data_IF_081632679826
#
_entry.id   IF_081632679826
#
_cell.length_a   1.000
_cell.length_b   1.000
_cell.length_c   1.000
_cell.angle_alpha   90.00
_cell.angle_beta   90.00
_cell.angle_gamma   90.00
#
_symmetry.space_group_name_H-M   'P 1'
#
loop_
_entity.id
_entity.type
_entity.pdbx_description
1 polymer ?
#
# COMPACT_ATOMS: atom_id res chain seq x y z
N UNK A 1 22.42 -31.07 -0.28
CA UNK A 1 23.41 -29.57 -0.59
C UNK A 1 23.30 -28.33 0.60
N UNK A 2 24.20 -27.58 1.31
CA UNK A 2 23.73 -26.46 2.05
C UNK A 2 23.55 -25.98 1.06
N UNK A 3 22.47 -25.11 0.94
CA UNK A 3 22.78 -23.71 0.07
C UNK A 3 23.58 -22.25 0.93
N UNK A 4 24.28 -21.83 -0.40
CA UNK A 4 25.14 -20.88 -0.16
C UNK A 4 24.11 -19.07 0.19
N UNK A 5 24.74 -18.44 0.97
CA UNK A 5 24.07 -17.27 1.45
C UNK A 5 23.31 -16.82 -0.29
N UNK A 6 23.76 -16.54 -1.44
CA UNK A 6 23.25 -15.93 -2.31
C UNK A 6 21.92 -16.46 -2.90
N UNK A 7 22.13 -17.93 -3.04
CA UNK A 7 21.20 -18.66 -3.03
C UNK A 7 19.50 -18.41 -2.32
N UNK A 8 20.03 -18.56 -1.01
CA UNK A 8 18.87 -18.16 -0.14
C UNK A 8 18.26 -16.74 -0.13
N UNK A 9 19.35 -15.28 -0.41
CA UNK A 9 18.93 -14.39 -0.75
C UNK A 9 18.35 -14.27 -1.82
N UNK A 10 18.35 -15.52 -2.74
CA UNK A 10 17.43 -15.22 -4.44
C UNK A 10 16.49 -15.85 -3.82
N UNK A 11 15.91 -16.71 -3.06
CA UNK A 11 14.56 -17.23 -2.65
C UNK A 11 14.09 -16.31 -1.57
N UNK A 12 14.88 -16.11 -0.82
CA UNK A 12 13.75 -15.18 -0.20
C UNK A 12 13.45 -13.92 0.05
N UNK A 13 14.33 -13.55 -1.20
CA UNK A 13 13.72 -12.15 -1.51
C UNK A 13 12.58 -12.33 -2.56
N UNK A 14 12.60 -13.44 -3.39
CA UNK A 14 11.27 -13.99 -4.29
C UNK A 14 10.39 -13.68 -3.30
N UNK A 15 10.61 -15.05 -2.13
CA UNK A 15 9.24 -14.61 -1.51
C UNK A 15 8.59 -13.56 -1.06
N UNK A 16 9.88 -12.71 -0.30
CA UNK A 16 9.08 -11.32 -0.33
C UNK A 16 8.29 -10.33 -0.97
N UNK A 17 8.11 -11.11 -2.90
CA UNK A 17 7.52 -10.15 -3.56
C UNK A 17 5.93 -9.91 -3.36
N UNK A 18 5.51 -10.92 -1.92
CA UNK A 18 3.56 -11.31 -2.07
C UNK A 18 3.65 -10.24 -0.81
N UNK A 19 4.46 -9.63 -0.09
CA UNK A 19 4.24 -8.87 0.96
C UNK A 19 4.27 -7.23 0.00
N UNK A 20 2.72 -6.63 0.00
CA UNK A 20 2.67 -5.28 -0.65
C UNK A 20 2.98 -4.39 0.54
N UNK A 21 4.19 -4.04 0.72
CA UNK A 21 4.84 -2.78 1.65
C UNK A 21 5.36 -1.53 1.16
N UNK A 22 6.09 -1.72 -0.26
CA UNK A 22 6.92 -0.85 -1.38
C UNK A 22 6.43 -1.43 -2.39
N UNK A 23 7.06 -0.45 -3.69
CA UNK A 23 6.70 -0.76 -4.60
C UNK A 23 7.60 -1.51 -5.31
N UNK A 24 7.80 -2.99 -5.51
CA UNK A 24 8.67 -3.06 -6.11
C UNK A 24 8.83 -2.85 -7.41
N UNK A 25 10.08 -2.23 -8.05
CA UNK A 25 10.21 -2.24 -9.84
C UNK A 25 10.04 -3.38 -10.38
N UNK A 26 9.11 -3.73 -11.23
CA UNK A 26 8.34 -4.34 -12.14
C UNK A 26 9.40 -4.78 -13.08
N UNK A 27 10.21 -5.19 -13.51
CA UNK A 27 10.88 -5.21 -14.68
C UNK A 27 10.96 -6.30 -15.27
N UNK A 28 11.10 -6.77 -16.80
CA UNK A 28 11.57 -8.20 -16.87
C UNK A 28 12.94 -8.45 -16.70
N UNK A 29 13.29 -9.84 -16.50
CA UNK A 29 14.62 -10.26 -16.33
C UNK A 29 15.25 -9.98 -17.78
N UNK A 30 16.49 -9.56 -17.62
CA UNK A 30 17.56 -9.19 -18.34
C UNK A 30 19.34 -9.82 -18.15
N UNK A 31 19.90 -10.11 -18.66
CA UNK A 31 20.77 -10.44 -18.54
C UNK A 31 22.19 -10.29 -19.33
N UNK A 32 23.21 -9.62 -18.79
CA UNK A 32 24.34 -9.10 -20.20
C UNK A 32 25.29 -10.10 -19.55
N UNK A 33 25.39 -10.73 -18.90
CA UNK A 33 26.58 -12.23 -18.61
C UNK A 33 27.06 -12.80 -20.21
N UNK A 34 26.12 -13.24 -20.90
CA UNK A 34 26.48 -13.93 -22.29
C UNK A 34 26.92 -12.80 -23.52
N UNK A 35 26.14 -11.14 -23.44
CA UNK A 35 25.82 -10.27 -24.12
C UNK A 35 27.43 -9.34 -23.99
N UNK A 36 28.57 -9.64 -23.22
CA UNK A 36 29.63 -8.67 -22.74
C UNK A 36 28.87 -7.02 -22.96
N UNK A 37 27.55 -7.15 -22.72
CA UNK A 37 26.89 -5.79 -21.92
C UNK A 37 27.16 -5.41 -20.91
N UNK A 38 26.64 -4.43 -20.05
CA UNK A 38 26.07 -3.58 -19.25
C UNK A 38 25.00 -4.33 -17.86
N UNK A 39 25.01 -4.16 -16.94
CA UNK A 39 23.63 -4.74 -16.26
C UNK A 39 23.19 -6.26 -16.49
N UNK A 40 22.18 -6.55 -15.67
CA UNK A 40 21.21 -7.52 -15.26
C UNK A 40 20.22 -7.10 -14.00
N UNK A 41 18.83 -7.45 -14.52
CA UNK A 41 17.68 -7.32 -13.84
C UNK A 41 18.05 -8.75 -12.81
N UNK A 42 18.67 -8.32 -11.88
CA UNK A 42 18.38 -9.96 -10.94
C UNK A 42 17.73 -9.39 -9.87
N UNK A 43 16.92 -10.41 -9.32
CA UNK A 43 16.06 -10.19 -8.29
C UNK A 43 16.61 -9.85 -6.73
N UNK A 44 17.40 -8.96 -6.78
CA UNK A 44 18.16 -8.59 -5.45
C UNK A 44 17.65 -8.02 -4.48
N UNK A 45 16.63 -7.86 -4.43
CA UNK A 45 15.80 -8.56 -3.23
C UNK A 45 15.22 -6.51 -2.81
N UNK A 46 15.63 -5.69 -3.62
CA UNK A 46 15.78 -4.35 -3.44
C UNK A 46 14.18 -4.05 -3.99
N UNK A 47 13.22 -3.27 -2.72
CA UNK A 47 12.07 -2.20 -3.11
C UNK A 47 12.31 -0.73 -2.54
N UNK A 48 10.99 0.02 -3.48
CA UNK A 48 11.51 1.27 -3.13
C UNK A 48 10.06 1.51 -2.61
N UNK A 49 10.35 2.02 -1.13
CA UNK A 49 9.46 3.04 -0.19
C UNK A 49 9.06 4.45 -0.51
N UNK A 50 8.51 5.30 -0.11
CA UNK A 50 7.89 6.70 0.29
C UNK A 50 8.01 7.02 1.67
N UNK A 51 9.13 8.02 1.79
CA UNK A 51 9.38 8.42 3.32
C UNK A 51 8.49 9.70 3.29
N UNK A 52 7.54 9.97 4.57
CA UNK A 52 6.48 10.87 4.69
C UNK A 52 6.94 12.18 3.63
N UNK A 53 7.97 12.56 3.71
CA UNK A 53 8.75 14.14 3.22
C UNK A 53 8.88 13.76 1.35
N UNK A 54 8.03 12.53 0.94
CA UNK A 54 7.85 12.64 -0.49
C UNK A 54 9.11 11.58 -1.20
N UNK A 55 10.43 11.38 -0.15
CA UNK A 55 11.48 10.53 -0.88
C UNK A 55 11.24 9.43 -1.07
N UNK A 56 12.04 8.66 -2.44
CA UNK A 56 12.30 7.59 -2.88
C UNK A 56 13.05 6.60 -2.08
N UNK A 57 13.03 5.95 -0.87
CA UNK A 57 14.11 5.17 -0.47
C UNK A 57 13.99 3.45 -0.87
N UNK A 58 15.50 3.30 -0.75
CA UNK A 58 15.50 1.87 -1.15
C UNK A 58 16.02 0.78 -0.11
N UNK A 59 15.29 -0.16 -0.30
CA UNK A 59 15.36 -1.37 1.32
C UNK A 59 15.04 -2.34 0.75
N UNK A 60 16.51 -3.24 1.41
CA UNK A 60 16.30 -4.71 1.36
C UNK A 60 15.50 -5.26 1.85
N UNK A 61 14.41 -6.12 1.04
CA UNK A 61 13.33 -6.54 0.68
C UNK A 61 13.38 -8.19 1.21
N UNK A 62 13.64 -8.79 2.19
CA UNK A 62 13.63 -10.70 2.47
C UNK A 62 12.82 -10.53 3.56
N UNK A 63 12.70 -12.05 3.52
CA UNK A 63 12.15 -12.97 4.52
C UNK A 63 13.04 -13.33 5.45
N UNK A 64 13.29 -13.57 6.53
CA UNK A 64 14.22 -14.36 7.66
C UNK A 64 13.61 -15.35 7.16
N UNK A 65 12.76 -16.48 6.82
CA UNK A 65 12.71 -17.21 6.28
C UNK A 65 11.19 -17.45 5.47
N UNK A 66 11.17 -18.29 4.43
CA UNK A 66 10.06 -18.55 3.90
C UNK A 66 9.25 -19.95 4.47
N UNK A 67 10.33 -20.77 5.61
CA UNK A 67 9.24 -21.88 6.13
C UNK A 67 7.81 -21.29 6.89
N UNK A 68 6.92 -22.15 7.30
CA UNK A 68 5.54 -21.72 7.91
C UNK A 68 5.27 -22.77 8.36
N UNK A 69 4.23 -22.73 9.70
CA UNK A 69 3.88 -23.46 10.60
C UNK A 69 2.32 -23.41 9.72
N UNK A 70 2.04 -22.33 9.47
CA UNK A 70 0.69 -22.14 8.98
C UNK A 70 0.20 -22.60 7.62
N UNK A 71 -1.12 -22.44 7.16
CA UNK A 71 -1.21 -23.39 5.75
C UNK A 71 -2.80 -22.40 5.22
N UNK A 72 -1.92 -21.05 5.03
CA UNK A 72 -3.08 -19.68 4.44
C UNK A 72 -3.35 -20.39 2.85
N UNK A 73 -4.69 -20.96 2.54
CA UNK A 73 -4.59 -20.96 0.99
C UNK A 73 -4.16 -20.48 0.19
N UNK A 74 -3.84 -18.95 0.37
CA UNK A 74 -3.68 -17.97 -0.75
C UNK A 74 -1.84 -18.07 -0.71
N UNK A 75 -1.41 -18.17 0.20
CA UNK A 75 0.37 -18.01 0.45
C UNK A 75 1.26 -18.73 0.05
N UNK A 76 1.53 -18.67 -0.87
CA UNK A 76 2.69 -19.28 -1.70
C UNK A 76 3.98 -20.00 -0.61
N UNK A 77 3.93 -19.54 1.03
CA UNK A 77 4.68 -19.93 1.68
C UNK A 77 4.15 -21.20 2.84
N UNK A 78 2.78 -21.38 2.02
CA UNK A 78 1.98 -22.25 2.68
C UNK A 78 2.60 -23.88 3.86
N UNK A 79 2.82 -24.07 4.90
CA UNK A 79 2.86 -25.49 4.94
C UNK A 79 3.32 -26.30 4.76
N UNK A 80 1.68 -26.52 3.49
CA UNK A 80 1.75 -27.52 2.49
C UNK A 80 2.21 -27.43 1.04
N UNK A 81 2.55 -26.36 0.74
CA UNK A 81 3.69 -25.65 -0.41
C UNK A 81 4.92 -26.29 -0.58
N UNK A 82 5.02 -26.74 -1.52
CA UNK A 82 6.09 -27.78 -1.80
C UNK A 82 7.41 -26.93 -2.71
N UNK A 83 7.06 -25.29 -2.56
CA UNK A 83 8.74 -23.96 -2.89
C UNK A 83 9.58 -24.73 -2.22
N UNK A 84 10.91 -24.01 -2.71
CA UNK A 84 12.08 -24.20 -2.26
C UNK A 84 12.05 -23.67 -0.93
N UNK A 85 12.06 -24.14 0.28
CA UNK A 85 13.06 -23.74 1.65
C UNK A 85 14.12 -22.87 1.59
N UNK A 86 14.60 -21.18 2.10
CA UNK A 86 15.57 -21.20 2.72
C UNK A 86 14.96 -20.59 4.25
N UNK A 87 16.36 -20.25 4.41
CA UNK A 87 16.03 -19.56 6.48
C UNK A 87 17.83 -18.66 6.33
N UNK A 88 17.62 -17.50 6.51
CA UNK A 88 18.88 -16.82 7.21
C UNK A 88 19.02 -17.02 9.04
N UNK A 89 20.35 -16.70 9.20
CA UNK A 89 20.16 -16.44 10.73
C UNK A 89 20.04 -15.28 11.12
N UNK A 90 19.72 -15.02 12.37
CA UNK A 90 19.94 -13.48 12.76
C UNK A 90 21.37 -12.33 12.47
N UNK A 91 22.16 -13.20 12.66
CA UNK A 91 23.73 -12.53 12.10
C UNK A 91 24.06 -12.29 10.76
N UNK A 92 23.12 -13.18 9.89
CA UNK A 92 23.13 -13.22 8.37
C UNK A 92 22.28 -12.21 7.82
N UNK A 93 21.48 -12.15 8.79
CA UNK A 93 20.53 -10.14 7.85
C UNK A 93 21.04 -9.23 8.32
N UNK A 94 21.18 -9.25 9.56
CA UNK A 94 22.57 -8.22 9.99
C UNK A 94 23.29 -7.97 9.08
N UNK A 95 24.67 -8.71 8.60
CA UNK A 95 25.60 -8.68 8.06
C UNK A 95 25.08 -8.59 6.43
N UNK A 96 24.52 -8.44 5.87
CA UNK A 96 23.54 -8.74 4.65
C UNK A 96 23.07 -7.12 4.87
N UNK A 97 22.34 -6.91 5.53
CA UNK A 97 21.87 -5.04 5.50
C UNK A 97 23.19 -4.23 5.87
N UNK A 98 23.77 -4.33 6.50
CA UNK A 98 24.99 -3.95 6.43
C UNK A 98 26.21 -3.56 5.31
N UNK A 99 26.28 -4.50 4.84
CA UNK A 99 26.47 -4.83 3.60
C UNK A 99 26.40 -3.99 2.07
N UNK A 100 24.76 -4.22 2.03
CA UNK A 100 24.07 -3.53 1.46
C UNK A 100 24.14 -1.89 1.65
N UNK A 101 24.16 -1.53 2.79
CA UNK A 101 24.46 -0.23 3.16
C UNK A 101 25.74 -0.09 2.81
N UNK A 102 26.75 -0.19 3.12
CA UNK A 102 27.89 0.49 2.83
C UNK A 102 28.30 0.26 1.71
N UNK A 103 27.29 -0.12 0.13
CA UNK A 103 27.69 -0.11 -0.73
C UNK A 103 26.75 0.64 -1.65
N UNK A 104 26.22 1.46 -0.73
CA UNK A 104 24.85 2.60 -1.30
C UNK A 104 23.97 2.05 -1.91
N UNK A 105 23.60 0.63 -2.09
CA UNK A 105 22.37 -0.17 -2.32
C UNK A 105 21.01 0.10 -1.84
N UNK A 106 20.91 0.13 -0.44
CA UNK A 106 20.15 0.17 0.16
C UNK A 106 20.20 1.63 0.73
N UNK A 107 19.01 1.94 1.66
CA UNK A 107 18.37 2.87 2.53
C UNK A 107 18.04 2.51 3.73
N UNK A 108 17.66 1.41 3.92
CA UNK A 108 16.78 0.35 5.00
C UNK A 108 16.38 -1.26 4.29
N UNK A 109 15.92 -1.54 5.92
CA UNK A 109 15.42 -2.87 5.81
C UNK A 109 13.93 -3.02 5.44
N UNK A 110 13.61 -3.43 5.08
CA UNK A 110 12.10 -4.44 5.19
C UNK A 110 12.50 -5.71 5.58
N UNK A 111 11.69 -6.59 6.52
CA UNK A 111 12.26 -7.68 7.22
C UNK A 111 10.69 -8.47 7.49
N UNK A 112 10.50 -9.45 6.91
CA UNK A 112 9.32 -10.22 7.46
C UNK A 112 9.32 -11.74 7.42
N UNK A 113 8.76 -12.23 7.62
CA UNK A 113 8.92 -14.06 7.90
C UNK A 113 7.80 -15.00 7.72
N UNK A 114 8.26 -16.04 7.40
CA UNK A 114 7.09 -16.89 7.75
C UNK A 114 7.54 -17.44 9.18
N UNK A 115 6.12 -18.19 9.42
CA UNK A 115 6.41 -18.93 11.67
C UNK A 115 6.92 -19.94 11.44
N UNK A 116 8.40 -19.76 12.32
CA UNK A 116 8.88 -20.99 12.90
C UNK A 116 8.89 -21.53 14.19
N UNK A 117 8.75 -22.78 14.46
CA UNK A 117 8.26 -23.54 16.24
C UNK A 117 7.11 -22.36 16.60
N UNK A 118 7.02 -21.13 16.92
CA UNK A 118 6.26 -20.39 17.77
C UNK A 118 6.44 -18.92 16.64
N UNK A 119 5.39 -18.27 17.24
CA UNK A 119 5.00 -16.51 16.98
C UNK A 119 5.71 -16.19 17.39
N UNK A 120 6.23 -16.06 18.64
CA UNK A 120 7.13 -15.70 19.37
C UNK A 120 8.69 -16.08 19.26
N UNK A 121 9.20 -17.41 18.69
CA UNK A 121 10.13 -17.64 18.49
C UNK A 121 10.97 -16.45 17.42
N UNK A 122 9.64 -16.82 16.24
CA UNK A 122 9.79 -15.95 15.31
C UNK A 122 10.50 -14.75 15.19
N UNK A 123 9.33 -13.71 15.83
CA UNK A 123 9.60 -12.82 16.70
C UNK A 123 10.73 -12.43 17.34
N UNK A 124 11.15 -13.01 18.29
CA UNK A 124 12.39 -12.58 19.04
C UNK A 124 13.41 -12.81 17.57
N UNK A 125 13.37 -13.50 17.11
CA UNK A 125 15.11 -13.40 16.05
C UNK A 125 14.73 -12.23 15.17
N UNK A 126 13.60 -11.78 14.88
CA UNK A 126 13.19 -10.47 14.06
C UNK A 126 13.56 -9.48 15.03
N UNK A 127 13.17 -9.31 16.20
CA UNK A 127 13.57 -7.99 17.17
C UNK A 127 14.96 -8.04 17.12
N UNK A 128 15.77 -8.85 17.56
CA UNK A 128 16.97 -9.33 17.63
C UNK A 128 18.02 -8.99 16.74
N UNK A 129 17.28 -8.98 15.51
CA UNK A 129 18.24 -8.25 14.23
C UNK A 129 17.70 -6.64 14.12
N UNK A 130 16.65 -6.16 14.38
CA UNK A 130 16.33 -4.79 14.57
C UNK A 130 17.04 -4.22 16.07
N UNK A 131 17.30 -4.94 16.83
CA UNK A 131 17.90 -4.41 18.15
C UNK A 131 19.67 -4.04 17.74
N UNK A 132 20.49 -5.41 17.51
CA UNK A 132 21.61 -5.56 17.11
C UNK A 132 22.09 -4.45 15.56
N UNK A 133 21.09 -4.37 14.48
CA UNK A 133 21.48 -3.29 13.74
C UNK A 133 21.58 -1.75 14.04
N UNK A 134 20.61 -1.39 15.57
CA UNK A 134 20.56 0.21 15.86
C UNK A 134 21.54 -0.38 17.58
N UNK A 135 21.94 -0.92 18.11
CA UNK A 135 22.90 -0.72 19.31
C UNK A 135 24.16 -1.35 19.24
N UNK A 136 24.42 -2.68 17.99
CA UNK A 136 25.75 -3.11 18.59
C UNK A 136 26.20 -2.14 17.20
N UNK A 137 25.47 -2.30 15.66
CA UNK A 137 25.99 -1.35 14.67
C UNK A 137 26.01 -0.43 14.30
N UNK A 138 25.05 0.70 14.76
CA UNK A 138 24.60 1.99 15.08
C UNK A 138 24.20 2.24 13.95
N UNK A 139 23.32 1.28 13.08
CA UNK A 139 22.49 1.56 11.85
C UNK A 139 21.64 2.37 11.76
N UNK A 140 21.60 3.72 11.12
CA UNK A 140 20.50 4.44 11.27
C UNK A 140 19.43 4.45 9.93
N UNK A 141 19.88 3.68 9.06
CA UNK A 141 18.67 3.57 8.23
C UNK A 141 17.36 3.05 8.24
N UNK A 142 16.46 3.44 7.46
CA UNK A 142 15.12 2.65 7.65
C UNK A 142 14.90 1.77 7.95
N UNK A 143 14.12 0.95 9.36
CA UNK A 143 13.97 -0.68 9.61
C UNK A 143 12.19 -0.71 9.54
N UNK A 144 11.67 -1.38 8.59
CA UNK A 144 10.08 -1.51 8.26
C UNK A 144 10.13 -3.18 8.87
N UNK A 145 9.36 -4.00 10.19
CA UNK A 145 9.26 -4.95 10.73
C UNK A 145 8.12 -5.21 10.59
N UNK A 146 7.79 -6.41 9.60
CA UNK A 146 6.26 -7.09 9.70
C UNK A 146 6.23 -7.91 10.87
N UNK A 147 5.36 -7.42 11.70
CA UNK A 147 5.21 -8.31 13.01
C UNK A 147 4.68 -9.57 12.58
N UNK A 148 4.83 -10.74 13.82
CA UNK A 148 4.25 -11.77 13.62
C UNK A 148 2.98 -12.07 14.53
N UNK A 149 1.76 -12.43 13.28
CA UNK A 149 0.56 -12.69 14.07
C UNK A 149 0.46 -13.26 15.56
N UNK A 150 -0.33 -13.46 16.01
CA UNK A 150 -0.17 -14.26 17.57
C UNK A 150 1.43 -14.14 18.51
N UNK A 151 2.35 -13.35 18.05
CA UNK A 151 3.46 -12.95 19.09
C UNK A 151 2.81 -11.88 20.41
N UNK A 152 3.81 -12.38 21.54
CA UNK A 152 3.32 -11.32 22.41
C UNK A 152 3.54 -9.81 22.58
N UNK A 153 2.61 -9.38 22.90
CA UNK A 153 2.48 -7.67 23.27
C UNK A 153 4.19 -7.03 23.59
N UNK A 154 4.60 -7.91 24.81
CA UNK A 154 6.25 -7.38 24.69
C UNK A 154 7.39 -7.57 23.83
N UNK A 155 7.07 -8.38 22.58
CA UNK A 155 7.95 -8.57 21.91
C UNK A 155 7.43 -7.46 20.31
N UNK A 156 6.21 -7.50 20.21
CA UNK A 156 6.01 -6.06 19.23
C UNK A 156 6.62 -4.88 20.16
N UNK A 157 6.45 -4.93 21.80
CA UNK A 157 6.76 -3.64 22.11
C UNK A 157 8.13 -3.15 21.84
N UNK A 158 8.87 -4.42 22.13
CA UNK A 158 10.51 -4.42 21.98
C UNK A 158 10.60 -4.52 20.18
N UNK A 159 10.56 -4.69 19.62
CA UNK A 159 10.16 -4.52 17.78
C UNK A 159 10.12 -2.58 17.82
N UNK A 160 8.93 -2.20 18.11
CA UNK A 160 8.78 -0.65 18.55
C UNK A 160 9.56 0.11 18.65
N UNK A 161 10.35 0.02 19.93
CA UNK A 161 11.72 0.18 19.86
C UNK A 161 12.87 0.76 19.03
N UNK A 162 12.93 -0.23 17.80
CA UNK A 162 14.12 0.03 17.11
C UNK A 162 13.44 -0.21 15.73
N UNK A 163 12.59 -0.58 15.56
CA UNK A 163 11.87 -0.03 13.83
C UNK A 163 11.47 1.12 14.17
N UNK A 164 11.50 1.78 12.73
CA UNK A 164 10.58 2.68 12.13
C UNK A 164 8.98 2.76 11.96
N UNK A 165 9.24 1.51 11.45
CA UNK A 165 7.45 1.28 11.07
C UNK A 165 7.15 -0.12 11.39
N UNK A 166 5.95 -0.88 12.36
CA UNK A 166 5.39 -1.67 11.98
C UNK A 166 4.35 -2.27 10.69
N UNK A 167 4.43 -3.20 10.78
CA UNK A 167 2.87 -3.63 10.28
C UNK A 167 2.72 -4.79 10.36
N UNK A 168 0.84 -5.52 9.79
CA UNK A 168 0.46 -6.46 10.61
C UNK A 168 -0.53 -7.05 9.29
N UNK A 169 -0.06 -8.21 8.89
CA UNK A 169 -1.46 -8.43 7.82
C UNK A 169 -2.76 -8.27 8.63
N UNK A 170 -3.93 -7.80 7.87
CA UNK A 170 -5.40 -8.39 8.19
C UNK A 170 -5.10 -9.35 7.22
N UNK A 171 -4.64 -9.78 6.53
CA UNK A 171 -4.73 -10.39 4.86
C UNK A 171 -6.00 -10.82 3.99
N UNK A 172 -7.07 -10.65 4.62
CA UNK A 172 -8.62 -10.59 3.51
C UNK A 172 -9.57 -9.42 4.54
N UNK A 173 -10.61 -8.54 3.47
CA UNK A 173 -11.26 -7.52 4.06
C UNK A 173 -12.25 -8.58 4.77
N UNK A 174 -12.60 -9.80 5.08
CA UNK A 174 -13.88 -10.53 5.68
C UNK A 174 -13.46 -11.06 6.83
N UNK A 175 -13.73 -11.20 8.31
CA UNK A 175 -13.39 -12.17 8.95
C UNK A 175 -13.80 -13.22 8.47
N UNK A 176 -15.13 -13.98 7.42
CA UNK A 176 -15.61 -14.77 7.04
C UNK A 176 -14.37 -15.67 6.17
N UNK A 177 -14.02 -14.67 5.29
CA UNK A 177 -12.81 -15.04 4.18
C UNK A 177 -11.86 -15.61 4.75
N UNK A 178 -11.04 -14.75 6.16
CA UNK A 178 -9.76 -15.23 6.93
C UNK A 178 -10.35 -16.63 7.69
N UNK A 179 -11.53 -17.03 8.07
CA UNK A 179 -11.32 -18.33 8.89
C UNK A 179 -11.46 -19.46 7.43
N UNK A 180 -11.97 -19.33 6.51
CA UNK A 180 -11.89 -19.92 5.09
C UNK A 180 -11.02 -20.52 4.70
N UNK A 181 -9.87 -18.99 4.35
CA UNK A 181 -8.62 -19.54 3.76
C UNK A 181 -7.49 -19.32 4.91
N UNK A 182 -7.27 -18.86 5.33
CA UNK A 182 -6.72 -19.14 6.57
C UNK A 182 -7.08 -19.43 8.79
N UNK A 183 -7.23 -20.45 8.69
CA UNK A 183 -8.06 -20.31 9.89
C UNK A 183 -7.05 -20.64 11.07
N UNK A 184 -5.67 -20.93 11.14
CA UNK A 184 -5.14 -20.68 11.78
C UNK A 184 -4.24 -19.13 12.50
N UNK A 185 -5.05 -18.65 11.45
CA UNK A 185 -5.27 -16.69 12.10
C UNK A 185 -6.36 -16.31 12.45
N UNK A 186 -6.36 -15.63 13.81
CA UNK A 186 -7.26 -15.65 14.54
C UNK A 186 -8.07 -13.67 14.19
N UNK A 187 -8.96 -13.20 13.82
CA UNK A 187 -8.84 -11.69 13.50
C UNK A 187 -8.80 -10.95 14.61
N UNK A 188 -9.82 -11.49 15.04
CA UNK A 188 -9.16 -10.29 17.02
C UNK A 188 -8.35 -10.41 17.42
N UNK A 189 -6.92 -11.48 17.39
CA UNK A 189 -5.96 -11.40 18.06
C UNK A 189 -4.80 -10.37 17.21
N UNK A 190 -5.31 -10.52 15.87
CA UNK A 190 -4.25 -9.10 14.88
C UNK A 190 -4.89 -7.99 15.10
N UNK A 191 -6.57 -7.42 15.45
CA UNK A 191 -7.00 -6.43 15.47
C UNK A 191 -6.27 -6.06 17.20
N UNK A 192 -6.73 -7.02 18.10
CA UNK A 192 -6.26 -6.16 19.40
C UNK A 192 -4.51 -5.80 19.28
N UNK A 193 -3.91 -6.52 19.05
CA UNK A 193 -2.36 -6.54 18.81
C UNK A 193 -2.08 -4.63 17.44
N UNK A 194 -2.90 -4.35 16.86
CA UNK A 194 -3.18 -3.28 16.17
C UNK A 194 -3.46 -2.37 16.80
N UNK A 195 -4.57 -2.05 17.96
CA UNK A 195 -5.25 -1.23 19.13
C UNK A 195 -3.94 -0.96 20.17
N UNK A 196 -3.42 -2.36 20.48
CA UNK A 196 -2.23 -2.13 21.34
C UNK A 196 -1.27 -1.51 21.29
N UNK A 197 -0.54 -1.77 20.09
CA UNK A 197 -0.09 -0.69 19.35
C UNK A 197 -0.11 0.86 19.16
N UNK A 198 -1.29 0.62 18.83
CA UNK A 198 -1.53 2.07 18.68
C UNK A 198 -1.44 2.98 20.35
N UNK A 199 -2.24 2.12 21.25
CA UNK A 199 -1.79 2.99 22.35
C UNK A 199 -0.79 3.12 22.87
N UNK A 200 0.44 2.73 22.50
CA UNK A 200 2.02 2.74 22.77
C UNK A 200 2.56 3.74 21.87
N UNK A 201 1.78 3.54 20.32
CA UNK A 201 2.47 4.82 19.68
C UNK A 201 2.16 6.20 19.80
N UNK A 202 0.75 6.52 20.58
CA UNK A 202 0.32 7.85 21.22
C UNK A 202 0.83 7.76 22.36
N UNK A 203 0.72 7.18 23.28
CA UNK A 203 2.22 7.38 24.84
C UNK A 203 3.42 7.84 24.77
N UNK A 204 3.74 7.39 23.13
CA UNK A 204 5.16 7.35 23.16
C UNK A 204 5.27 9.31 22.41
N UNK A 205 4.14 9.16 21.68
CA UNK A 205 4.25 10.70 20.90
C UNK A 205 3.74 11.88 22.10
N UNK A 206 3.50 11.47 23.27
CA UNK A 206 3.46 12.67 23.99
C UNK A 206 4.72 13.38 24.93
N UNK A 207 4.85 14.36 25.28
CA UNK A 207 5.97 14.94 25.49
C UNK A 207 6.08 14.44 27.24
N UNK A 208 7.22 13.82 27.33
CA UNK A 208 7.47 13.64 28.70
C UNK A 208 7.70 14.83 29.31
N UNK A 209 6.92 14.70 30.72
CA UNK A 209 6.91 15.94 31.53
C UNK A 209 8.18 16.57 32.33
N UNK A 210 9.51 15.69 32.18
CA UNK A 210 10.67 16.06 32.49
C UNK A 210 11.81 16.30 31.50
N UNK A 211 11.49 16.16 30.17
CA UNK A 211 12.90 16.24 29.37
C UNK A 211 12.22 16.99 28.29
N UNK A 212 10.83 17.31 28.04
CA UNK A 212 9.79 17.69 27.18
C UNK A 212 10.06 17.56 25.84
N UNK A 213 11.02 15.60 25.27
CA UNK A 213 10.95 15.10 24.21
C UNK A 213 10.36 14.16 24.58
N UNK A 214 10.27 13.97 23.02
CA UNK A 214 8.64 12.81 22.66
C UNK A 214 10.29 11.39 22.78
N UNK A 215 9.30 10.05 23.08
CA UNK A 215 10.25 9.37 23.15
C UNK A 215 10.35 8.15 21.77
N UNK A 216 11.20 7.51 21.03
CA UNK A 216 11.39 7.19 19.90
C UNK A 216 10.87 5.84 19.72
N UNK A 217 9.41 5.85 19.31
CA UNK A 217 8.66 4.33 19.00
C UNK A 217 7.69 4.55 17.52
N UNK A 218 8.19 3.42 16.75
CA UNK A 218 7.45 3.53 15.47
C UNK A 218 7.15 4.79 14.71
N UNK A 219 8.17 5.78 14.76
CA UNK A 219 8.11 7.23 14.11
C UNK A 219 7.42 7.22 12.68
N UNK A 220 7.34 5.96 12.14
CA UNK A 220 6.56 6.26 10.90
C UNK A 220 4.82 5.67 10.67
N UNK A 221 4.78 4.82 11.93
CA UNK A 221 3.38 4.39 12.70
C UNK A 221 3.03 3.38 12.25
N UNK A 222 2.20 2.16 12.16
CA UNK A 222 1.94 1.37 11.74
C UNK A 222 1.29 1.11 10.24
N UNK A 223 1.20 0.12 9.62
CA UNK A 223 0.37 -0.10 8.79
C UNK A 223 0.47 -1.76 8.18
N UNK A 224 -1.05 -2.34 7.32
CA UNK A 224 -1.72 -3.32 6.87
C UNK A 224 -1.47 -3.66 5.46
N UNK A 225 -1.67 -4.61 5.37
CA UNK A 225 -2.31 -5.50 3.98
C UNK A 225 -3.47 -6.63 4.35
N UNK A 226 -4.04 -6.66 2.67
CA UNK A 226 -5.38 -7.52 2.56
C UNK A 226 -5.07 -7.48 1.04
N UNK A 227 -5.02 -8.86 0.92
CA UNK A 227 -5.49 -9.33 -0.59
C UNK A 227 -7.01 -9.30 -1.46
N UNK A 228 -6.85 -8.56 -2.45
CA UNK A 228 -8.13 -8.22 -3.04
C UNK A 228 -8.22 -9.21 -3.75
N UNK A 229 -9.44 -10.31 -4.46
CA UNK A 229 -9.98 -10.56 -4.99
C UNK A 229 -9.94 -12.35 -5.15
N UNK A 230 -9.36 -12.76 -3.48
CA UNK A 230 -9.04 -14.16 -2.93
C UNK A 230 -10.20 -14.82 -2.30
N UNK A 231 -11.79 -14.03 -1.73
CA UNK A 231 -13.13 -13.11 -1.58
C UNK A 231 -13.92 -13.42 -2.64
N UNK A 232 -14.61 -13.08 -2.20
CA UNK A 232 -16.04 -12.36 -3.06
C UNK A 232 -15.93 -10.90 -2.46
N UNK A 233 -15.34 -10.48 -1.89
CA UNK A 233 -15.54 -9.34 -1.25
C UNK A 233 -15.86 -8.19 -2.47
N UNK A 234 -16.44 -7.25 -2.12
CA UNK A 234 -16.78 -6.00 -3.23
C UNK A 234 -15.88 -5.07 -2.60
N UNK A 235 -15.53 -3.85 -3.49
CA UNK A 235 -15.04 -2.96 -3.50
C UNK A 235 -15.33 -1.92 -2.32
N UNK A 236 -16.83 -1.82 -1.94
CA UNK A 236 -17.28 -0.98 -0.80
C UNK A 236 -16.79 -1.57 0.49
N UNK A 237 -17.16 -3.03 0.58
CA UNK A 237 -16.70 -4.07 1.58
C UNK A 237 -15.13 -3.86 1.83
N UNK A 238 -14.51 -3.54 0.98
CA UNK A 238 -13.03 -3.49 0.96
C UNK A 238 -12.27 -2.20 1.68
N UNK A 239 -12.89 -1.16 1.27
CA UNK A 239 -12.95 -0.04 1.34
C UNK A 239 -13.46 0.63 2.94
N UNK A 240 -14.59 0.12 2.97
CA UNK A 240 -15.37 0.04 4.24
C UNK A 240 -14.54 -0.46 5.30
N UNK A 241 -13.91 -2.03 5.22
CA UNK A 241 -12.59 -2.43 5.73
C UNK A 241 -11.50 -1.38 6.43
N UNK A 242 -11.09 -1.03 5.14
CA UNK A 242 -9.95 0.47 5.26
C UNK A 242 -10.45 1.65 6.01
N UNK A 243 -11.56 2.25 6.18
CA UNK A 243 -11.45 3.43 6.73
C UNK A 243 -12.34 2.75 8.02
N UNK A 244 -12.16 1.58 8.96
CA UNK A 244 -12.40 1.55 9.88
C UNK A 244 -11.07 1.24 10.44
N UNK A 245 -9.99 0.42 9.83
CA UNK A 245 -8.72 0.13 9.99
C UNK A 245 -8.20 1.38 10.15
N UNK A 246 -8.54 2.65 9.68
CA UNK A 246 -7.78 3.82 9.88
C UNK A 246 -8.12 4.64 10.97
N UNK A 247 -9.63 4.59 11.28
CA UNK A 247 -10.41 5.54 12.46
C UNK A 247 -10.13 4.93 13.99
N UNK A 248 -10.03 2.96 13.43
CA UNK A 248 -9.85 2.38 14.68
C UNK A 248 -8.25 2.00 15.55
N UNK A 249 -7.53 2.06 14.18
CA UNK A 249 -6.23 1.83 14.64
C UNK A 249 -4.77 2.74 14.19
N UNK A 250 -5.59 4.08 14.12
CA UNK A 250 -4.58 4.92 13.52
C UNK A 250 -3.59 4.64 12.37
N UNK A 251 -4.20 3.62 11.11
CA UNK A 251 -3.15 3.03 10.51
C UNK A 251 -2.35 4.44 9.66
N UNK A 252 -1.21 4.49 9.20
CA UNK A 252 -0.50 5.30 8.13
C UNK A 252 -0.96 4.93 6.69
N UNK A 253 -1.42 3.64 6.74
CA UNK A 253 -1.56 3.01 5.42
C UNK A 253 -2.04 1.40 5.26
N UNK A 254 -3.41 1.36 4.32
CA UNK A 254 -4.09 -0.23 4.15
C UNK A 254 -3.18 -0.32 2.34
N UNK A 255 -2.52 -1.21 2.60
CA UNK A 255 -1.94 -1.51 1.18
C UNK A 255 -2.60 -3.04 0.52
N UNK A 256 -3.00 -2.33 -0.81
CA UNK A 256 -3.92 -3.51 -1.44
C UNK A 256 -2.89 -4.47 -2.56
N UNK A 257 -2.83 -5.84 -2.50
CA UNK A 257 -2.15 -6.76 -3.40
C UNK A 257 -3.30 -7.82 -4.04
N UNK A 258 -3.51 -7.36 -5.42
CA UNK A 258 -4.23 -8.32 -6.36
C UNK A 258 -3.63 -9.91 -5.79
N UNK A 259 -4.94 -10.57 -6.10
CA UNK A 259 -4.40 -12.15 -5.51
C UNK A 259 -3.69 -12.15 -6.76
N UNK A 260 -2.85 -13.24 -6.37
CA UNK A 260 -1.73 -13.86 -7.90
C UNK A 260 -2.14 -15.25 -7.53
N UNK A 261 -2.93 -16.39 -8.47
CA UNK A 261 -2.69 -17.46 -8.49
C UNK A 261 -1.03 -18.13 -8.44
N UNK A 262 -1.11 -19.05 -7.31
CA UNK A 262 0.48 -19.73 -6.99
C UNK A 262 0.35 -21.05 -7.59
N UNK A 263 1.96 -21.26 -8.50
CA UNK A 263 1.77 -22.61 -9.43
C UNK A 263 0.95 -23.66 -8.36
N UNK A 264 0.89 -24.16 -7.22
CA UNK A 264 0.15 -24.91 -6.37
C UNK A 264 -1.40 -24.38 -5.72
N UNK A 265 -2.41 -23.58 -6.68
CA UNK A 265 -3.11 -22.99 -6.26
C UNK A 265 -4.24 -23.83 -4.80
N UNK A 266 -4.68 -23.44 -4.23
CA UNK A 266 -5.67 -24.34 -3.42
C UNK A 266 -7.06 -24.52 -4.40
N UNK A 267 -7.63 -25.56 -4.24
CA UNK A 267 -9.03 -25.54 -5.04
C UNK A 267 -9.77 -24.63 -4.37
N UNK A 268 -9.88 -24.25 -2.88
CA UNK A 268 -10.30 -23.07 -2.32
C UNK A 268 -10.53 -21.88 -2.87
N UNK A 269 -9.80 -21.86 -3.79
CA UNK A 269 -9.90 -20.26 -4.61
C UNK A 269 -10.14 -19.80 -5.98
N UNK A 270 -10.09 -18.86 -6.25
CA UNK A 270 -10.30 -18.20 -7.49
C UNK A 270 -9.39 -18.69 -8.17
N UNK A 271 -9.71 -19.99 -9.19
CA UNK A 271 -8.56 -20.04 -10.59
C UNK A 271 -8.49 -18.47 -11.63
N UNK A 272 -9.25 -17.36 -11.66
CA UNK A 272 -9.35 -16.62 -12.07
C UNK A 272 -7.95 -15.27 -11.63
N UNK A 273 -7.51 -15.20 -11.82
CA UNK A 273 -6.25 -13.49 -11.46
C UNK A 273 -7.05 -12.36 -11.38
N UNK A 274 -7.66 -11.57 -9.93
CA UNK A 274 -8.39 -10.89 -10.56
C UNK A 274 -7.27 -9.07 -11.44
N UNK A 275 -8.64 -8.45 -12.07
CA UNK A 275 -7.66 -7.49 -13.23
C UNK A 275 -6.70 -6.96 -12.17
N UNK A 276 -5.90 -6.36 -12.48
CA UNK A 276 -4.80 -5.66 -11.67
C UNK A 276 -5.45 -4.45 -11.78
N UNK A 277 -5.91 -3.80 -12.45
CA UNK A 277 -6.63 -2.18 -12.56
C UNK A 277 -7.35 -2.05 -11.16
N UNK A 278 -8.17 -2.93 -10.61
CA UNK A 278 -9.25 -3.29 -9.51
C UNK A 278 -8.06 -2.88 -8.43
N UNK A 279 -6.81 -3.34 -8.30
CA UNK A 279 -5.76 -2.56 -7.35
C UNK A 279 -5.32 -1.50 -7.22
N UNK A 280 -5.36 -0.81 -8.72
CA UNK A 280 -4.94 0.84 -8.70
C UNK A 280 -5.83 1.28 -8.27
N UNK A 281 -7.63 0.97 -8.79
CA UNK A 281 -9.14 1.30 -8.23
C UNK A 281 -9.21 1.73 -7.15
N UNK A 282 -8.66 0.36 -5.72
CA UNK A 282 -9.25 0.49 -4.41
C UNK A 282 -8.05 1.77 -4.14
N UNK A 283 -6.30 1.86 -4.52
CA UNK A 283 -5.63 2.93 -4.23
C UNK A 283 -6.20 4.69 -4.59
N UNK A 284 -6.73 4.61 -5.77
CA UNK A 284 -7.36 5.97 -5.80
C UNK A 284 -8.43 5.99 -5.04
N UNK A 285 -9.62 5.18 -4.80
CA UNK A 285 -10.18 5.77 -3.52
C UNK A 285 -9.97 5.42 -2.44
N UNK A 286 -9.20 4.75 -1.75
CA UNK A 286 -8.44 5.21 -0.64
C UNK A 286 -7.60 6.69 -0.49
N UNK A 287 -7.14 7.14 -1.69
CA UNK A 287 -6.76 8.21 -1.39
C UNK A 287 -7.77 9.87 -1.52
N UNK A 288 -8.69 9.05 -2.17
CA UNK A 288 -10.07 10.41 -1.90
C UNK A 288 -10.76 10.30 -0.93
N UNK A 289 -10.82 9.13 0.06
CA UNK A 289 -11.28 8.96 1.43
C UNK A 289 -10.52 9.88 2.41
N UNK A 290 -8.63 9.79 2.00
CA UNK A 290 -7.78 9.88 3.12
C UNK A 290 -7.43 11.25 2.65
N UNK A 291 -7.81 11.87 1.85
CA UNK A 291 -6.91 13.15 1.39
C UNK A 291 -7.95 14.35 0.76
N UNK A 292 -9.13 13.64 0.28
CA UNK A 292 -10.02 14.68 -0.68
C UNK A 292 -11.30 14.78 0.34
N UNK A 293 -11.55 14.15 1.73
CA UNK A 293 -12.54 14.08 2.81
C UNK A 293 -13.87 13.39 1.61
N UNK A 294 -13.67 12.30 0.72
CA UNK A 294 -14.80 11.57 0.38
C UNK A 294 -15.39 10.24 1.60
N UNK A 295 -16.47 10.48 1.23
CA UNK A 295 -16.77 8.92 2.22
C UNK A 295 -16.76 7.81 1.13
N UNK A 296 -16.39 6.52 2.19
CA UNK A 296 -16.32 5.20 1.38
C UNK A 296 -18.35 5.20 0.56
N UNK A 297 -18.97 5.58 1.04
CA UNK A 297 -20.20 5.17 0.41
C UNK A 297 -20.51 6.58 -0.91
N UNK A 298 -20.17 7.53 -0.65
CA UNK A 298 -20.16 8.29 -2.19
C UNK A 298 -19.28 8.26 -3.11
N UNK A 299 -17.98 7.03 -2.66
CA UNK A 299 -17.50 6.83 -3.99
C UNK A 299 -17.97 5.66 -4.36
N UNK A 300 -18.37 4.46 -3.62
CA UNK A 300 -18.66 3.19 -4.19
C UNK A 300 -20.46 3.04 -4.75
N UNK A 301 -20.85 4.01 -4.11
CA UNK A 301 -22.47 4.57 -5.40
C UNK A 301 -22.71 4.71 -6.48
N UNK A 302 -21.20 5.16 -7.03
CA UNK A 302 -21.52 5.39 -8.36
C UNK A 302 -21.58 4.06 -9.39
N UNK A 303 -21.89 2.79 -8.73
CA UNK A 303 -22.22 1.51 -9.00
C UNK A 303 -23.42 0.57 -8.59
N UNK A 304 -24.32 -0.01 -9.26
CA UNK A 304 -25.19 -0.48 -7.94
C UNK A 304 -24.55 -1.80 -7.10
N UNK A 305 -23.71 -2.70 -7.67
CA UNK A 305 -23.09 -3.42 -7.13
C UNK A 305 -22.14 -3.45 -5.87
N UNK A 306 -21.59 -2.13 -5.79
CA UNK A 306 -20.49 -1.39 -4.99
C UNK A 306 -19.36 -1.96 -5.39
N UNK A 307 -18.55 -2.25 -6.96
CA UNK A 307 -17.34 -2.14 -7.11
C UNK A 307 -17.24 -0.75 -8.22
N UNK A 308 -15.94 -0.55 -7.94
CA UNK A 308 -15.72 0.62 -8.82
C UNK A 308 -15.50 0.14 -10.14
N UNK A 309 -15.20 1.29 -10.74
CA UNK A 309 -15.11 1.46 -12.13
C UNK A 309 -14.16 0.80 -12.81
N UNK A 310 -14.03 0.06 -13.79
CA UNK A 310 -12.33 -0.45 -14.08
C UNK A 310 -12.11 0.62 -14.65
N UNK A 311 -12.68 0.91 -15.52
CA UNK A 311 -12.61 1.84 -17.01
C UNK A 311 -11.85 3.43 -16.12
N UNK A 312 -12.99 4.05 -15.37
CA UNK A 312 -12.61 5.32 -15.27
C UNK A 312 -12.21 5.05 -13.73
N UNK A 313 -11.26 6.25 -13.32
CA UNK A 313 -10.95 6.87 -11.91
C UNK A 313 -11.98 7.04 -11.34
N UNK A 314 -12.17 6.46 -10.31
CA UNK A 314 -13.07 6.72 -8.72
C UNK A 314 -13.65 8.16 -9.19
N UNK A 315 -12.92 9.13 -9.35
CA UNK A 315 -13.21 10.53 -9.21
C UNK A 315 -14.19 11.09 -10.13
N UNK A 316 -13.74 10.73 -11.12
CA UNK A 316 -14.56 10.73 -12.32
C UNK A 316 -15.93 9.89 -12.17
N UNK A 317 -15.84 8.42 -12.30
CA UNK A 317 -16.91 7.66 -12.01
C UNK A 317 -18.10 8.11 -11.25
N UNK A 318 -17.63 9.28 -9.96
CA UNK A 318 -18.58 9.75 -9.43
C UNK A 318 -18.70 11.15 -9.91
N UNK A 319 -18.24 11.66 -10.19
CA UNK A 319 -18.56 13.34 -11.01
C UNK A 319 -19.95 13.12 -11.87
N UNK A 320 -19.57 11.85 -12.52
CA UNK A 320 -20.32 11.44 -14.20
C UNK A 320 -21.68 11.00 -13.53
N UNK A 321 -21.69 9.74 -12.41
CA UNK A 321 -22.85 9.69 -11.70
C UNK A 321 -23.74 11.21 -10.57
N UNK A 322 -22.99 11.96 -10.74
CA UNK A 322 -23.34 13.22 -9.44
C UNK A 322 -23.23 14.69 -9.98
N UNK A 323 -23.81 14.20 -11.75
CA UNK A 323 -23.65 15.61 -12.45
C UNK A 323 -24.65 17.01 -12.27
N UNK A 324 -25.95 16.28 -10.96
CA UNK A 324 -26.41 17.21 -10.80
C UNK A 324 -25.61 18.25 -9.69
N UNK A 325 -24.67 17.91 -9.24
CA UNK A 325 -23.56 18.62 -8.31
C UNK A 325 -22.48 19.38 -9.21
N UNK A 326 -22.63 19.27 -10.59
CA UNK A 326 -21.75 20.42 -11.53
C UNK A 326 -22.65 20.72 -12.14
N UNK A 327 -22.24 22.41 -13.25
CA UNK A 327 -20.33 22.91 -12.32
C UNK A 327 -20.67 23.43 -11.65
N UNK A 328 -19.13 22.81 -11.12
CA UNK A 328 -18.81 24.01 -9.98
C UNK A 328 -18.12 25.29 -10.37
N UNK A 329 -18.29 26.57 -9.46
CA UNK A 329 -18.20 27.96 -9.91
C UNK A 329 -16.76 27.89 -8.95
N UNK A 330 -15.47 28.49 -9.73
CA UNK A 330 -13.83 27.75 -8.94
C UNK A 330 -13.94 29.40 -8.09
N UNK A 331 -14.62 30.31 -8.29
CA UNK A 331 -14.30 31.40 -7.50
C UNK A 331 -15.12 31.50 -6.33
N UNK A 332 -16.36 30.54 -5.84
CA UNK A 332 -17.10 30.32 -4.97
C UNK A 332 -17.25 29.35 -4.49
N UNK A 333 -17.18 28.09 -5.06
CA UNK A 333 -17.24 26.76 -4.41
C UNK A 333 -16.41 26.92 -2.86
N UNK A 334 -16.93 25.78 -2.03
CA UNK A 334 -16.06 25.65 -1.14
C UNK A 334 -15.49 24.90 -1.39
N UNK A 335 -14.04 24.82 -0.31
CA UNK A 335 -12.87 23.41 -0.81
C UNK A 335 -13.67 22.24 -0.92
N UNK A 336 -14.32 21.38 -0.59
CA UNK A 336 -14.64 20.12 -0.37
C UNK A 336 -15.12 19.76 -2.16
N UNK A 337 -16.14 21.01 -2.53
CA UNK A 337 -16.72 20.59 -3.86
C UNK A 337 -15.91 21.04 -5.02
N UNK A 338 -14.90 22.18 -4.73
CA UNK A 338 -13.26 21.69 -5.41
C UNK A 338 -12.33 20.58 -5.52
N UNK A 339 -12.51 19.89 -4.38
CA UNK A 339 -12.06 18.90 -4.45
C UNK A 339 -12.97 17.84 -4.96
N UNK A 340 -13.78 17.77 -5.21
CA UNK A 340 -14.97 17.05 -6.19
C UNK A 340 -14.37 16.95 -7.34
N UNK A 341 -13.99 17.89 -8.10
CA UNK A 341 -13.79 18.32 -10.11
C UNK A 341 -12.91 17.61 -10.07
N UNK A 342 -13.20 16.25 -11.17
CA UNK A 342 -12.21 15.64 -11.63
C UNK A 342 -11.05 16.07 -12.09
N UNK A 343 -9.71 16.09 -12.01
CA UNK A 343 -8.62 17.04 -12.51
C UNK A 343 -7.85 17.94 -11.25
N UNK A 344 -8.79 18.09 -10.24
CA UNK A 344 -8.25 19.00 -9.57
C UNK A 344 -7.46 18.39 -8.53
N UNK A 345 -6.29 18.60 -7.73
CA UNK A 345 -5.51 18.24 -6.83
C UNK A 345 -5.83 19.09 -5.70
N UNK A 346 -4.99 18.19 -4.41
CA UNK A 346 -5.04 19.16 -3.30
C UNK A 346 -4.61 20.22 -3.29
N UNK A 347 -3.07 20.42 -3.90
CA UNK A 347 -2.14 21.67 -4.06
C UNK A 347 -2.83 22.36 -5.47
N UNK A 348 -3.41 21.69 -6.10
CA UNK A 348 -4.16 22.25 -7.19
C UNK A 348 -5.66 23.42 -6.49
N UNK A 349 -6.46 22.74 -5.69
CA UNK A 349 -7.64 23.45 -4.76
C UNK A 349 -6.96 24.60 -3.52
N UNK A 350 -5.64 24.24 -3.19
CA UNK A 350 -5.25 25.22 -2.17
C UNK A 350 -4.64 26.21 -3.23
N UNK A 351 -4.16 26.40 -4.52
CA UNK A 351 -3.58 27.51 -5.54
C UNK A 351 -4.75 28.07 -5.93
N UNK A 352 -5.81 27.34 -6.18
CA UNK A 352 -7.13 28.37 -6.45
C UNK A 352 -7.60 28.82 -5.24
N UNK A 353 -7.82 28.57 -4.28
CA UNK A 353 -8.38 29.21 -3.06
C UNK A 353 -7.69 30.20 -2.52
N UNK A 354 -6.00 30.27 -2.80
CA UNK A 354 -5.23 31.19 -2.48
C UNK A 354 -5.89 32.73 -3.33
N UNK A 355 -4.95 32.39 -4.99
CA UNK A 355 -5.28 32.92 -5.79
C UNK A 355 -6.99 33.85 -6.14
N UNK A 356 -7.87 33.18 -5.77
CA UNK A 356 -9.62 33.74 -5.55
C UNK A 356 -9.55 34.92 -4.84
N UNK A 357 -8.68 34.94 -3.70
CA UNK A 357 -8.55 35.97 -3.06
C UNK A 357 -8.13 37.42 -3.28
N UNK A 358 -7.71 37.31 -4.24
CA UNK A 358 -6.91 38.49 -5.14
C UNK A 358 -7.33 38.48 -6.04
N UNK A 359 -7.83 37.94 -7.34
CA UNK A 359 -8.41 37.94 -8.64
C UNK A 359 -9.50 37.08 -8.69
N UNK A 360 -10.48 37.05 -9.28
CA UNK A 360 -11.36 36.29 -10.28
C UNK A 360 -10.41 35.50 -11.25
N UNK A 361 -10.66 33.98 -11.20
CA UNK A 361 -10.11 33.08 -12.03
C UNK A 361 -10.73 32.51 -12.90
N UNK A 362 -9.69 32.49 -14.21
CA UNK A 362 -10.48 32.13 -15.10
C UNK A 362 -9.86 31.07 -15.96
N UNK A 363 -10.28 30.59 -17.02
CA UNK A 363 -10.09 28.77 -16.96
C UNK A 363 -8.92 28.75 -17.83
N UNK A 364 -8.23 29.74 -18.00
CA UNK A 364 -6.74 29.90 -18.67
C UNK A 364 -5.65 29.61 -17.10
N UNK A 365 -5.97 30.32 -16.03
CA UNK A 365 -5.67 30.20 -14.84
C UNK A 365 -5.12 29.08 -14.35
N UNK A 366 -6.19 28.37 -14.53
CA UNK A 366 -6.21 26.86 -13.85
C UNK A 366 -5.30 25.81 -14.90
N UNK A 367 -5.15 26.40 -15.92
CA UNK A 367 -4.07 25.76 -17.22
C UNK A 367 -2.82 26.01 -16.57
N UNK A 368 -2.64 27.09 -15.83
CA UNK A 368 -1.66 27.38 -15.90
C UNK A 368 -0.98 26.61 -14.31
N UNK A 369 -2.22 26.58 -14.02
CA UNK A 369 -1.75 25.72 -12.29
C UNK A 369 -1.24 23.74 -12.34
N UNK A 370 -1.47 23.35 -13.68
CA UNK A 370 -0.88 22.65 -14.12
C UNK A 370 -2.14 21.50 -14.50
N UNK A 371 -3.36 21.69 -14.32
CA UNK A 371 -4.62 21.41 -14.78
C UNK A 371 -4.90 21.11 -16.15
N UNK A 372 -5.24 19.91 -16.69
CA UNK A 372 -5.87 19.36 -17.72
C UNK A 372 -6.97 19.90 -18.03
N UNK A 373 -6.99 21.20 -18.75
CA UNK A 373 -8.35 21.82 -19.07
C UNK A 373 -9.31 21.09 -19.96
N UNK A 374 -9.35 19.90 -20.50
CA UNK A 374 -10.35 19.12 -21.21
C UNK A 374 -10.61 18.32 -20.26
N UNK A 375 -10.20 18.35 -18.98
CA UNK A 375 -10.77 17.34 -18.04
C UNK A 375 -12.03 17.92 -17.48
N UNK A 376 -11.47 19.48 -17.02
CA UNK A 376 -12.05 19.79 -16.31
C UNK A 376 -13.19 21.05 -16.65
N UNK A 377 -13.20 21.12 -18.01
CA UNK A 377 -13.91 21.80 -18.73
C UNK A 377 -15.71 21.65 -18.71
N UNK A 378 -16.06 19.75 -18.57
CA UNK A 378 -17.79 19.82 -18.41
C UNK A 378 -17.92 20.33 -17.15
N UNK A 379 -16.94 20.31 -15.90
CA UNK A 379 -17.15 20.30 -14.31
C UNK A 379 -17.38 21.49 -13.51
N UNK A 380 -16.96 22.78 -14.89
CA UNK A 380 -16.48 23.97 -13.44
C UNK A 380 -17.15 25.07 -14.37
N UNK A 381 -17.30 26.36 -13.39
CA UNK A 381 -17.61 27.57 -14.15
C UNK A 381 -16.02 28.68 -13.46
N UNK A 382 -16.04 29.69 -14.39
CA UNK A 382 -15.24 30.26 -14.27
C UNK A 382 -14.95 31.46 -14.91
N UNK A 383 -14.37 32.29 -14.91
CA UNK A 383 -14.51 33.80 -15.25
C UNK A 383 -14.70 33.59 -16.60
N UNK A 384 -15.31 34.46 -17.28
CA UNK A 384 -15.19 34.05 -18.62
C UNK A 384 -15.59 32.79 -19.40
N UNK A 385 -16.16 31.48 -18.85
CA UNK A 385 -15.78 30.29 -18.89
C UNK A 385 -17.41 29.71 -18.49
N UNK A 386 -18.43 29.16 -19.31
CA UNK A 386 -19.49 28.31 -19.00
C UNK A 386 -19.76 26.86 -19.43
N UNK A 387 -19.56 25.45 -19.01
CA UNK A 387 -19.38 24.26 -19.60
C UNK A 387 -20.96 24.61 -21.07
N UNK A 388 -21.74 24.99 -20.34
CA UNK A 388 -23.08 25.05 -20.88
C UNK A 388 -23.58 23.53 -20.81
N UNK A 389 -23.78 22.65 -22.12
CA UNK A 389 -24.52 21.49 -21.86
C UNK A 389 -23.52 20.36 -22.25
N UNK A 390 -22.15 20.47 -21.75
CA UNK A 390 -21.54 19.51 -21.85
C UNK A 390 -21.88 18.59 -21.04
N UNK A 391 -22.52 18.95 -19.95
CA UNK A 391 -22.18 18.20 -18.69
C UNK A 391 -23.76 16.93 -18.86
N UNK A 392 -24.67 17.45 -20.25
CA UNK A 392 -25.50 16.78 -19.94
C UNK A 392 -25.73 16.06 -21.57
N UNK A 393 -24.17 16.14 -21.83
CA UNK A 393 -24.09 15.38 -23.19
C UNK A 393 -24.44 13.63 -22.62
N UNK A 394 -25.02 13.16 -23.57
CA UNK A 394 -25.17 11.58 -23.50
C UNK A 394 -23.38 10.75 -23.10
N UNK A 395 -22.80 11.20 -24.29
CA UNK A 395 -21.98 10.48 -24.91
C UNK A 395 -20.60 11.28 -24.10
N UNK A 396 -20.81 11.73 -22.74
CA UNK A 396 -19.44 12.83 -21.91
C UNK A 396 -18.87 11.65 -20.74
N UNK A 397 -19.21 10.49 -21.44
CA UNK A 397 -18.03 9.71 -20.49
C UNK A 397 -17.21 8.57 -21.46
N UNK A 398 -18.06 8.58 -22.47
CA UNK A 398 -17.08 8.65 -24.08
C UNK A 398 -15.71 9.67 -24.19
N UNK A 399 -16.19 10.72 -23.79
CA UNK A 399 -14.88 11.62 -23.47
C UNK A 399 -13.98 11.29 -23.05
N UNK A 400 -14.10 10.47 -21.85
CA UNK A 400 -12.55 10.13 -20.85
C UNK A 400 -12.70 8.82 -21.00
N UNK A 401 -13.39 7.40 -21.70
CA UNK A 401 -12.53 6.15 -21.59
C UNK A 401 -11.80 6.28 -22.16
N UNK A 402 -11.14 5.16 -22.53
CA UNK A 402 -9.49 4.98 -23.18
C UNK A 402 -10.18 4.46 -24.69
N UNK A 403 -9.48 5.04 -25.65
CA UNK A 403 -9.73 4.50 -26.74
C UNK A 403 -10.33 3.39 -27.41
N UNK A 404 -10.74 3.13 -28.45
CA UNK A 404 -11.29 1.31 -27.94
C UNK A 404 -10.08 0.68 -29.00
N UNK A 405 -9.57 -0.08 -28.46
CA UNK A 405 -8.67 -0.94 -28.93
C UNK A 405 -9.44 -1.94 -29.39
N UNK A 406 -8.96 -2.00 -30.70
CA UNK A 406 -8.84 -2.77 -32.09
C UNK A 406 -8.38 -4.53 -31.47
N UNK A 407 -9.40 -5.03 -31.05
CA UNK A 407 -8.87 -6.54 -30.47
C UNK A 407 -8.05 -7.60 -32.02
N UNK A 408 -6.71 -7.65 -31.65
CA UNK A 408 -5.60 -7.71 -32.66
C UNK A 408 -5.97 -9.53 -32.38
N UNK A 409 -6.54 -10.40 -33.32
CA UNK A 409 -7.19 -11.83 -34.29
C UNK A 409 -5.72 -12.28 -34.26
N UNK A 410 -4.74 -12.81 -33.16
CA UNK A 410 -3.79 -13.68 -33.22
C UNK A 410 -3.93 -14.90 -32.50
#
# INVERSE_FOLDING_TARGET
MKKSLKERLAILSDAAKYDASCASSGTTRRDSTSSGGLGSTEGSGICHAYAPDGRCISLLKILLTNFCIYDCAYCINRSSSNVERARFTPEEVVWLTMEFYRRNYIEGLFLSSGIIRSSDHTMEEMVKIARDLRTVHNFRGYIHLKTIPEASAALIEEAGLYADRLSINIELPTDKGISQFAPEKKPEGIRRAMGDLRLKIEDASEPTLKTKRRKKFVPAGQSTQMIVGADGANDATILGTSARLYGSYGLKRVYYSAFSPIPDASSKLPLIKPPLVREHRLYQADWLYRFYGFDIGEITSATVDGNLDLELDPKLAWALAHRDRFPVDVNKAAKEMLLRVPGFGTKTVRSILSSRRFRRLRIEDLGRLGVSLRKVQPFIVADGWTPHRMIDRSDLRQMFSPQPEQLTLF
#
